data_IF_056362739371
#
_entry.id   IF_056362739371
#
_cell.length_a   1.000
_cell.length_b   1.000
_cell.length_c   1.000
_cell.angle_alpha   90.00
_cell.angle_beta   90.00
_cell.angle_gamma   90.00
#
_symmetry.space_group_name_H-M   'P 1'
#
loop_
_entity.id
_entity.type
_entity.pdbx_description
1 polymer ?
#
# COMPACT_ATOMS: atom_id res chain seq x y z
N UNK A 1 4.49 2.69 4.67
CA UNK A 1 5.59 2.33 5.21
C UNK A 1 5.22 1.17 5.87
N UNK A 2 5.77 -0.35 5.41
CA UNK A 2 5.91 -1.23 6.30
C UNK A 2 7.19 -1.87 7.31
N UNK A 3 7.25 -1.96 8.36
CA UNK A 3 7.77 -1.86 9.62
C UNK A 3 8.15 -3.23 9.20
N UNK A 4 9.19 -3.43 10.51
CA UNK A 4 9.54 -5.26 10.76
C UNK A 4 9.50 -4.48 12.25
N UNK A 5 9.46 -4.05 12.94
CA UNK A 5 9.44 -4.13 14.77
C UNK A 5 7.65 -4.34 15.49
N UNK A 6 6.98 -3.43 14.80
CA UNK A 6 5.58 -3.22 15.47
C UNK A 6 4.61 -3.68 15.63
N UNK A 7 4.60 -5.05 14.57
CA UNK A 7 3.77 -5.95 14.32
C UNK A 7 3.87 -7.81 15.62
N UNK A 8 3.62 -7.34 17.03
CA UNK A 8 3.35 -8.50 17.53
C UNK A 8 1.59 -8.15 17.73
N UNK A 9 1.21 -9.41 17.47
CA UNK A 9 -0.59 -9.62 17.12
C UNK A 9 -0.62 -10.50 18.15
N UNK A 10 -2.25 -10.85 18.70
CA UNK A 10 -2.91 -11.72 19.41
C UNK A 10 -2.15 -12.84 18.59
N UNK A 11 -2.17 -14.01 18.87
CA UNK A 11 -2.05 -15.56 18.65
C UNK A 11 -2.21 -16.45 19.84
N UNK A 12 -2.46 -17.90 19.65
CA UNK A 12 -2.74 -18.78 20.38
C UNK A 12 -1.56 -19.54 20.77
N UNK A 13 -1.00 -19.61 21.53
CA UNK A 13 -0.17 -20.57 22.62
C UNK A 13 -0.54 -21.38 23.65
N UNK A 14 -0.03 -22.42 23.78
CA UNK A 14 0.00 -22.97 25.04
C UNK A 14 0.60 -22.13 25.68
N UNK A 15 -0.38 -23.03 26.88
CA UNK A 15 -0.34 -21.80 28.37
C UNK A 15 1.67 -22.39 29.27
N UNK A 16 2.29 -21.10 28.96
CA UNK A 16 3.49 -20.95 29.79
C UNK A 16 4.82 -21.29 28.22
N UNK A 17 4.43 -21.11 27.51
CA UNK A 17 4.77 -21.58 25.74
C UNK A 17 4.58 -20.11 24.94
N UNK A 18 4.43 -19.43 25.19
CA UNK A 18 3.79 -18.12 24.62
C UNK A 18 4.80 -17.90 23.65
N UNK A 19 5.19 -17.37 22.58
CA UNK A 19 6.21 -17.55 21.88
C UNK A 19 6.77 -16.21 21.70
N UNK A 20 8.21 -16.03 22.10
CA UNK A 20 8.91 -14.88 22.07
C UNK A 20 9.37 -14.18 20.18
N UNK A 21 9.10 -13.26 19.69
CA UNK A 21 9.50 -12.75 18.39
C UNK A 21 10.64 -11.64 18.78
N UNK A 22 11.65 -11.61 18.22
CA UNK A 22 12.86 -10.91 18.86
C UNK A 22 12.84 -9.03 18.03
N UNK A 23 13.30 -8.33 18.77
CA UNK A 23 13.03 -7.51 17.68
C UNK A 23 14.34 -6.34 17.93
N UNK A 24 15.12 -5.92 16.35
CA UNK A 24 16.52 -5.36 16.48
C UNK A 24 15.86 -3.41 17.37
N UNK A 25 15.04 -2.97 17.38
CA UNK A 25 15.01 -1.97 17.60
C UNK A 25 14.89 -0.72 16.68
N UNK A 26 15.55 -0.81 15.64
CA UNK A 26 15.88 -0.38 13.90
C UNK A 26 14.41 0.02 13.24
N UNK A 27 14.45 1.53 13.03
CA UNK A 27 13.26 2.22 12.54
C UNK A 27 13.72 1.43 10.27
N UNK A 28 13.66 0.52 10.29
CA UNK A 28 13.67 0.14 9.08
C UNK A 28 12.77 -0.35 8.11
N UNK A 29 12.39 -0.64 6.86
CA UNK A 29 11.18 -1.07 6.23
C UNK A 29 11.27 -0.95 4.70
N UNK A 30 10.33 -1.40 4.52
CA UNK A 30 9.86 -1.35 2.46
C UNK A 30 8.92 0.49 2.85
N UNK A 31 9.00 1.52 2.19
CA UNK A 31 8.31 2.07 1.44
C UNK A 31 7.49 2.06 0.62
N UNK A 32 6.32 2.40 0.39
CA UNK A 32 5.07 1.50 -1.03
C UNK A 32 4.54 2.41 -1.45
N UNK A 33 4.68 2.79 -2.41
CA UNK A 33 2.82 3.70 -2.69
C UNK A 33 2.21 2.64 -3.92
N UNK A 34 0.65 2.38 -3.51
CA UNK A 34 0.23 1.70 -4.26
C UNK A 34 -0.99 1.98 -4.46
N UNK A 35 -1.94 1.49 -5.25
CA UNK A 35 -3.19 1.60 -6.08
C UNK A 35 -4.07 0.21 -5.70
N UNK A 36 -4.85 0.09 -5.47
CA UNK A 36 -5.78 -0.71 -5.94
C UNK A 36 -7.27 -0.42 -6.99
N UNK A 37 -7.47 -0.61 -8.17
CA UNK A 37 -8.60 -0.70 -9.47
C UNK A 37 -9.21 -1.36 -8.42
N UNK A 38 -10.66 -0.68 -8.11
CA UNK A 38 -11.79 -1.58 -7.02
C UNK A 38 -12.58 -2.56 -8.32
N UNK A 39 -12.49 -2.07 -10.00
CA UNK A 39 -13.38 -3.02 -10.56
C UNK A 39 -12.62 -4.46 -11.29
N UNK A 40 -11.10 -4.40 -11.01
CA UNK A 40 -10.25 -5.56 -11.78
C UNK A 40 -10.27 -6.06 -10.35
N UNK A 41 -10.02 -5.63 -8.79
CA UNK A 41 -9.12 -6.19 -8.12
C UNK A 41 -7.76 -6.25 -8.17
N UNK A 42 -7.16 -5.21 -9.31
CA UNK A 42 -5.73 -5.44 -9.74
C UNK A 42 -4.55 -4.46 -8.98
N UNK A 43 -3.57 -4.76 -7.84
CA UNK A 43 -2.64 -4.28 -7.14
C UNK A 43 -1.66 -3.50 -7.58
N UNK A 44 -1.64 -2.60 -8.08
CA UNK A 44 -0.30 -2.12 -8.10
C UNK A 44 0.58 -1.27 -7.15
N UNK A 45 1.84 -1.30 -6.98
CA UNK A 45 2.98 -1.00 -6.13
C UNK A 45 4.56 -1.09 -6.66
N UNK A 46 4.88 0.14 -6.30
CA UNK A 46 6.06 0.65 -6.47
C UNK A 46 6.86 1.05 -4.99
N UNK A 47 7.91 0.15 -4.95
CA UNK A 47 9.22 0.48 -3.53
C UNK A 47 9.76 1.78 -3.77
N UNK A 48 9.97 2.31 -2.95
CA UNK A 48 10.49 3.67 -3.07
C UNK A 48 11.51 3.69 -1.94
N UNK A 49 12.66 4.74 -2.12
CA UNK A 49 13.63 4.72 -1.04
C UNK A 49 13.27 6.10 -0.10
N UNK A 50 12.36 7.00 -1.18
CA UNK A 50 11.36 8.48 -0.37
C UNK A 50 10.20 8.58 -0.41
N UNK A 51 9.67 9.32 0.21
CA UNK A 51 8.01 9.28 0.00
C UNK A 51 7.99 10.73 0.14
N UNK A 52 8.39 11.57 -1.25
CA UNK A 52 7.87 12.93 -1.58
C UNK A 52 7.35 13.69 -2.56
N UNK A 53 7.18 14.36 -3.15
CA UNK A 53 5.97 14.74 -4.02
C UNK A 53 7.03 14.71 -5.62
N UNK A 54 7.75 14.66 -5.41
CA UNK A 54 8.43 13.86 -6.89
C UNK A 54 8.47 12.31 -7.25
N UNK A 55 8.70 11.70 -5.78
CA UNK A 55 8.35 10.04 -6.21
C UNK A 55 6.82 9.97 -6.28
N UNK A 56 5.85 11.15 -5.77
CA UNK A 56 4.19 10.51 -5.87
C UNK A 56 3.96 11.32 -7.35
N UNK A 57 4.28 11.78 -7.89
CA UNK A 57 4.66 12.23 -9.63
C UNK A 57 4.47 11.46 -10.19
N UNK A 58 5.77 10.72 -10.25
CA UNK A 58 6.06 9.61 -11.03
C UNK A 58 5.30 8.51 -11.01
N UNK A 59 4.79 8.21 -9.30
CA UNK A 59 3.67 7.20 -9.23
C UNK A 59 2.72 7.52 -9.84
N UNK A 60 2.35 8.40 -10.32
CA UNK A 60 1.32 8.76 -10.63
C UNK A 60 1.06 8.91 -12.58
N UNK A 61 2.49 9.22 -12.51
CA UNK A 61 2.66 8.70 -14.39
C UNK A 61 2.47 7.48 -14.58
N UNK A 62 3.25 6.16 -13.98
CA UNK A 62 2.68 4.97 -13.77
C UNK A 62 1.35 4.55 -13.89
N UNK A 63 0.96 5.66 -12.80
CA UNK A 63 -0.95 4.59 -13.03
C UNK A 63 -0.87 5.42 -14.40
N UNK A 64 -1.03 6.41 -15.05
CA UNK A 64 -1.68 6.99 -15.56
C UNK A 64 -1.19 5.85 -17.20
N UNK A 65 0.09 5.68 -17.14
CA UNK A 65 0.23 4.68 -18.03
C UNK A 65 0.00 3.54 -18.66
N UNK A 66 -0.09 2.81 -17.08
CA UNK A 66 -0.49 1.59 -16.88
C UNK A 66 -2.21 1.58 -17.22
N UNK A 67 -2.96 2.67 -17.05
CA UNK A 67 -4.62 2.67 -17.58
C UNK A 67 -4.30 3.14 -19.08
N UNK A 68 -3.91 2.85 -20.28
CA UNK A 68 -4.06 3.58 -21.31
C UNK A 68 -5.21 4.38 -21.88
N UNK A 69 -6.24 4.29 -21.58
CA UNK A 69 -7.85 4.16 -22.07
C UNK A 69 -8.80 5.02 -21.01
N UNK A 70 -9.71 5.10 -20.69
CA UNK A 70 -10.89 6.02 -20.25
C UNK A 70 -10.39 6.96 -19.16
N UNK A 71 -11.46 7.03 -18.04
CA UNK A 71 -11.16 8.49 -16.72
C UNK A 71 -10.34 7.35 -15.91
N UNK A 72 -9.33 8.15 -15.58
CA UNK A 72 -8.52 7.62 -14.09
C UNK A 72 -9.00 8.69 -12.95
N UNK A 73 -9.84 8.24 -12.07
CA UNK A 73 -9.90 9.09 -10.50
C UNK A 73 -8.95 8.38 -9.17
N UNK A 74 -8.18 8.83 -9.42
CA UNK A 74 -7.70 8.32 -8.14
C UNK A 74 -8.03 8.97 -6.43
N UNK A 75 -8.54 7.77 -5.94
CA UNK A 75 -9.01 8.11 -4.34
C UNK A 75 -7.58 8.38 -3.63
N UNK A 76 -7.64 9.13 -2.93
CA UNK A 76 -6.52 9.47 -2.19
C UNK A 76 -6.72 10.14 -0.76
N UNK A 77 -6.31 10.17 0.53
CA UNK A 77 -6.19 10.92 1.42
C UNK A 77 -5.59 12.31 1.78
N UNK A 78 -5.33 13.29 2.36
CA UNK A 78 -5.05 14.17 2.25
C UNK A 78 -3.30 14.78 3.08
N UNK A 79 -2.42 13.43 2.63
CA UNK A 79 -1.35 13.20 2.66
C UNK A 79 -0.74 14.61 2.03
N UNK A 80 0.45 15.66 2.38
CA UNK A 80 0.69 16.83 1.68
C UNK A 80 1.79 16.45 1.02
N UNK A 81 1.88 15.52 0.26
CA UNK A 81 2.68 15.67 -0.60
C UNK A 81 1.69 15.11 -2.07
N UNK A 82 0.25 14.90 -1.82
CA UNK A 82 -0.82 15.19 -2.68
C UNK A 82 -1.14 16.21 -3.19
N UNK A 83 -0.74 17.00 -1.98
CA UNK A 83 -1.03 18.57 -2.99
C UNK A 83 -0.02 19.14 -3.24
N UNK A 84 1.33 19.16 -3.41
CA UNK A 84 2.22 19.70 -3.82
C UNK A 84 2.45 20.16 -5.47
N UNK A 85 2.79 21.31 -5.39
CA UNK A 85 2.89 21.97 -6.32
C UNK A 85 3.53 21.61 -7.39
N UNK A 86 4.00 20.67 -7.24
CA UNK A 86 5.03 19.71 -8.53
C UNK A 86 4.12 19.31 -9.22
N UNK A 87 3.40 18.56 -8.77
CA UNK A 87 2.03 17.53 -9.50
C UNK A 87 1.47 18.44 -10.20
N UNK A 88 0.61 19.77 -10.20
CA UNK A 88 0.28 20.36 -10.82
C UNK A 88 0.20 20.17 -12.24
N UNK A 89 1.33 20.48 -12.80
CA UNK A 89 1.38 20.63 -14.33
C UNK A 89 0.88 19.62 -15.26
N UNK A 90 1.17 18.03 -14.14
CA UNK A 90 0.61 17.40 -14.90
C UNK A 90 -0.91 16.43 -14.92
N UNK A 91 -1.45 17.31 -14.36
CA UNK A 91 -2.69 16.92 -13.65
C UNK A 91 -3.08 17.62 -14.62
N UNK A 92 -2.86 18.98 -14.92
CA UNK A 92 -3.79 20.36 -15.55
C UNK A 92 -3.47 19.72 -17.37
N UNK A 93 -2.17 19.36 -17.78
CA UNK A 93 -2.39 18.30 -18.66
C UNK A 93 -3.23 17.41 -19.23
N UNK A 94 -3.18 16.65 -18.10
CA UNK A 94 -4.33 15.26 -18.42
C UNK A 94 -5.34 15.41 -17.78
N UNK A 95 -5.96 16.65 -17.19
CA UNK A 95 -6.99 17.04 -16.09
C UNK A 95 -8.45 16.41 -17.03
N UNK A 96 -8.65 15.72 -18.27
CA UNK A 96 -9.48 14.82 -19.15
C UNK A 96 -9.50 13.64 -18.49
N UNK A 97 -8.27 13.30 -18.55
CA UNK A 97 -8.04 11.75 -18.14
C UNK A 97 -8.16 11.38 -16.78
N UNK A 98 -7.19 12.30 -16.25
CA UNK A 98 -6.73 12.09 -14.78
C UNK A 98 -6.98 13.20 -13.99
N UNK A 99 -7.97 12.18 -12.86
CA UNK A 99 -8.38 13.42 -11.48
C UNK A 99 -8.42 12.73 -10.34
N UNK A 100 -7.71 13.61 -9.24
CA UNK A 100 -7.31 13.40 -7.66
C UNK A 100 -8.96 13.79 -7.23
N UNK A 101 -9.48 12.92 -6.28
CA UNK A 101 -10.34 12.84 -5.67
C UNK A 101 -9.79 12.77 -3.88
N UNK A 102 -9.62 13.84 -3.37
CA UNK A 102 -9.73 13.52 -1.91
C UNK A 102 -10.71 12.94 -0.75
N UNK A 103 -10.74 12.10 -0.19
CA UNK A 103 -11.47 11.83 1.20
C UNK A 103 -11.65 12.91 2.31
N UNK A 104 -12.54 13.03 2.93
CA UNK A 104 -12.66 13.03 4.12
C UNK A 104 -11.29 13.27 5.20
N UNK A 105 -10.89 14.32 5.75
CA UNK A 105 -9.62 13.97 7.07
C UNK A 105 -10.11 12.91 8.05
N UNK A 106 -8.75 12.18 8.21
CA UNK A 106 -8.90 11.45 9.58
C UNK A 106 -10.29 10.23 8.90
N UNK A 107 -10.42 9.70 7.46
CA UNK A 107 -11.19 8.84 7.50
C UNK A 107 -10.47 7.89 6.55
N UNK A 108 -9.55 7.18 7.21
CA UNK A 108 -8.88 5.57 6.78
C UNK A 108 -9.38 4.86 6.58
N UNK A 109 -10.52 4.51 6.97
CA UNK A 109 -11.59 3.23 6.67
C UNK A 109 -12.39 3.67 5.62
N UNK A 110 -12.25 4.57 4.71
CA UNK A 110 -12.69 4.70 3.30
C UNK A 110 -11.55 4.16 2.11
N UNK A 111 -10.48 4.32 2.53
CA UNK A 111 -9.20 3.86 1.97
C UNK A 111 -8.82 2.44 1.83
N UNK A 112 -9.61 1.79 0.28
CA UNK A 112 -9.39 0.32 0.49
C UNK A 112 -7.85 0.32 0.46
N UNK A 113 -7.26 0.93 0.23
CA UNK A 113 -5.46 0.63 0.09
C UNK A 113 -5.23 0.32 1.71
N UNK A 114 -5.74 1.22 2.83
CA UNK A 114 -5.10 0.74 3.96
C UNK A 114 -5.79 -0.78 4.51
N UNK A 115 -6.72 -1.50 3.66
CA UNK A 115 -7.10 -2.85 4.03
C UNK A 115 -5.98 -3.69 3.35
N UNK A 116 -5.98 -3.06 1.89
CA UNK A 116 -4.47 -3.96 1.63
C UNK A 116 -3.42 -3.80 2.61
N UNK A 117 -2.97 -2.85 3.24
CA UNK A 117 -1.55 -2.51 3.96
C UNK A 117 -2.25 -3.57 5.23
N UNK A 118 -2.97 -3.62 5.74
CA UNK A 118 -3.57 -4.46 6.98
C UNK A 118 -3.03 -5.60 6.83
N UNK A 119 -3.80 -6.43 5.14
CA UNK A 119 -3.55 -7.21 5.17
C UNK A 119 -2.26 -8.40 4.75
N UNK A 120 -1.36 -6.90 3.70
CA UNK A 120 0.42 -7.18 3.60
C UNK A 120 0.74 -7.62 5.43
N UNK A 121 0.40 -6.86 6.14
CA UNK A 121 1.13 -7.06 7.38
C UNK A 121 0.97 -8.06 8.47
N UNK A 122 -0.77 -8.59 7.88
CA UNK A 122 -1.45 -9.60 8.71
C UNK A 122 -0.40 -10.93 8.01
N UNK A 123 -0.56 -10.88 6.91
CA UNK A 123 0.18 -12.11 6.29
C UNK A 123 2.11 -12.43 6.34
N UNK A 124 2.74 -11.38 6.38
CA UNK A 124 4.18 -11.22 6.35
C UNK A 124 5.18 -11.00 7.82
N UNK A 125 3.91 -9.71 7.83
CA UNK A 125 4.95 -8.74 9.39
C UNK A 125 4.48 -9.36 10.55
N UNK A 126 3.25 -9.82 10.63
CA UNK A 126 2.79 -9.96 12.02
C UNK A 126 3.89 -11.38 12.54
N UNK A 127 3.89 -10.95 13.74
CA UNK A 127 4.66 -12.43 14.77
C UNK A 127 5.90 -12.94 14.00
N UNK A 128 6.78 -12.26 12.85
CA UNK A 128 7.78 -12.56 12.61
C UNK A 128 8.75 -11.61 12.48
N UNK A 129 10.27 -12.24 12.52
CA UNK A 129 11.22 -11.13 12.99
C UNK A 129 12.07 -11.63 11.26
N UNK A 130 12.63 -10.26 10.88
CA UNK A 130 13.20 -10.58 9.72
C UNK A 130 14.48 -9.75 10.05
N UNK A 131 15.66 -10.47 10.12
CA UNK A 131 16.71 -10.11 10.47
C UNK A 131 17.56 -9.33 9.09
N UNK A 132 17.23 -9.11 8.02
CA UNK A 132 17.78 -7.79 7.18
C UNK A 132 16.63 -7.29 6.42
N UNK A 133 16.41 -6.33 6.35
CA UNK A 133 15.01 -5.38 5.62
C UNK A 133 14.65 -5.66 4.17
N UNK A 134 15.77 -6.31 3.17
CA UNK A 134 15.82 -6.85 2.01
C UNK A 134 14.68 -8.34 2.17
N UNK A 135 14.75 -8.83 3.40
CA UNK A 135 13.88 -10.12 3.37
C UNK A 135 12.34 -9.81 3.42
N UNK A 136 11.79 -8.59 3.94
CA UNK A 136 10.62 -7.75 3.92
C UNK A 136 10.42 -7.50 2.33
N UNK A 137 11.29 -6.76 1.55
CA UNK A 137 10.99 -6.02 0.28
C UNK A 137 10.92 -7.32 -0.25
N UNK A 138 11.81 -8.85 -0.20
CA UNK A 138 11.59 -9.97 -1.04
C UNK A 138 9.87 -10.69 -0.69
N UNK A 139 9.44 -10.44 0.62
CA UNK A 139 8.43 -10.75 0.87
C UNK A 139 7.08 -9.99 0.46
N UNK A 140 7.15 -8.63 0.87
CA UNK A 140 6.59 -7.76 -0.44
C UNK A 140 5.85 -7.86 -1.54
N UNK A 141 7.15 -7.86 -2.46
CA UNK A 141 6.83 -8.80 -3.89
C UNK A 141 6.59 -9.82 -4.19
N UNK A 142 6.12 -10.70 -3.42
CA UNK A 142 5.85 -12.20 -3.52
C UNK A 142 4.36 -11.85 -3.08
N UNK A 143 4.36 -11.49 -2.12
CA UNK A 143 2.63 -11.06 -1.24
C UNK A 143 2.05 -10.61 -2.68
N UNK A 144 2.69 -9.53 -3.12
CA UNK A 144 2.30 -8.83 -4.37
C UNK A 144 1.75 -9.29 -5.65
N UNK A 145 2.89 -9.94 -5.82
CA UNK A 145 2.14 -11.06 -7.12
C UNK A 145 1.40 -11.73 -7.14
N UNK A 146 1.57 -12.57 -5.50
CA UNK A 146 0.69 -14.01 -5.23
C UNK A 146 -0.86 -13.49 -5.51
N UNK A 147 -1.49 -12.15 -4.54
CA UNK A 147 -2.61 -11.64 -4.67
C UNK A 147 -2.52 -11.05 -5.72
N UNK A 148 -2.07 -10.98 -6.68
CA UNK A 148 -2.60 -10.22 -8.04
C UNK A 148 -2.83 -11.41 -9.18
N UNK A 149 -2.76 -12.81 -8.65
CA UNK A 149 -2.96 -13.76 -9.42
C UNK A 149 -4.64 -14.34 -9.22
N UNK A 150 -5.23 -14.13 -8.46
CA UNK A 150 -6.62 -13.92 -7.48
C UNK A 150 -6.90 -12.48 -7.41
N UNK A 151 -7.60 -11.68 -8.48
CA UNK A 151 -8.23 -10.40 -8.13
C UNK A 151 -9.37 -10.90 -7.34
N UNK A 152 -10.26 -11.51 -8.17
CA UNK A 152 -11.60 -12.01 -7.41
C UNK A 152 -11.46 -11.72 -5.98
N UNK A 153 -10.55 -12.55 -5.44
CA UNK A 153 -10.08 -12.69 -4.13
C UNK A 153 -10.15 -11.30 -3.02
N UNK A 154 -9.15 -9.92 -3.98
CA UNK A 154 -8.81 -9.02 -3.66
C UNK A 154 -10.21 -8.03 -3.46
N UNK A 155 -11.63 -8.12 -4.35
CA UNK A 155 -12.46 -7.82 -4.47
C UNK A 155 -13.18 -8.06 -3.03
N UNK A 156 -13.54 -9.52 -2.91
CA UNK A 156 -14.33 -9.86 -1.90
C UNK A 156 -13.70 -9.98 -0.45
N UNK A 157 -12.44 -9.47 -0.44
CA UNK A 157 -12.10 -9.27 0.89
C UNK A 157 -11.91 -7.90 0.99
N UNK A 158 -11.77 -7.14 0.17
CA UNK A 158 -11.05 -5.50 0.48
C UNK A 158 -12.45 -4.95 0.00
N UNK A 159 -13.45 -5.31 -1.43
CA UNK A 159 -13.85 -4.30 -1.57
C UNK A 159 -15.65 -4.36 -0.88
N UNK A 160 -15.72 -5.94 -0.66
CA UNK A 160 -17.43 -6.07 -0.82
C UNK A 160 -17.10 -6.44 0.77
N UNK A 161 -16.25 -6.60 1.34
CA UNK A 161 -16.36 -6.92 3.30
C UNK A 161 -16.07 -6.03 4.15
N UNK A 162 -16.39 -4.53 3.58
CA UNK A 162 -16.38 -3.56 4.26
C UNK A 162 -17.10 -3.40 5.83
#
# INVERSE_FOLDING_TARGET
>A
MIRDYQAIQCSWFLKGKQRTVPTYGRHQGAKLLGTLNYETGEVFVVETENYDAAVFLEFSKQVFWKYPSGKIVMILDNARIHHAKLIQPFLEENRHRLELVFLPPYSPELNLVEGLWKWLKETIINNVFYSKVQEIKINVRKFIADINTDTANIINRLCVQM
#
